data_IF_304522498585
#
_entry.id   IF_304522498585
#
_cell.length_a   1.000
_cell.length_b   1.000
_cell.length_c   1.000
_cell.angle_alpha   90.00
_cell.angle_beta   90.00
_cell.angle_gamma   90.00
#
_symmetry.space_group_name_H-M   'P 1'
#
loop_
_entity.id
_entity.type
_entity.pdbx_description
1 polymer ?
#
# COMPACT_ATOMS: atom_id res chain seq x y z
N UNK A 1 26.79 -9.36 0.63
CA UNK A 1 25.47 -9.80 -0.04
C UNK A 1 24.87 -8.97 -0.74
N UNK A 2 24.00 -10.03 -1.98
CA UNK A 2 23.31 -9.23 -3.15
C UNK A 2 22.33 -8.22 -2.13
N UNK A 3 21.62 -7.19 -2.12
CA UNK A 3 21.12 -6.28 -1.91
C UNK A 3 19.60 -7.11 -2.04
N UNK A 4 18.34 -7.62 -0.99
CA UNK A 4 17.32 -7.84 -1.68
C UNK A 4 16.47 -6.69 -2.60
N UNK A 5 15.55 -7.52 -3.20
CA UNK A 5 14.54 -6.62 -4.35
C UNK A 5 13.12 -6.74 -3.63
N UNK A 6 12.66 -5.93 -3.97
CA UNK A 6 11.17 -5.68 -3.76
C UNK A 6 10.83 -5.35 -4.95
N UNK A 7 9.60 -6.10 -5.06
CA UNK A 7 9.00 -5.95 -6.47
C UNK A 7 7.40 -6.05 -6.12
N UNK A 8 6.73 -4.57 -6.96
CA UNK A 8 5.24 -4.56 -6.18
C UNK A 8 4.71 -5.13 -8.03
N UNK A 9 3.61 -6.08 -7.83
CA UNK A 9 2.30 -6.16 -9.18
C UNK A 9 1.21 -5.66 -9.05
N UNK A 10 0.90 -5.01 -9.86
CA UNK A 10 -0.53 -4.69 -10.23
C UNK A 10 -0.83 -2.99 -10.68
N UNK A 11 -1.81 -2.58 -10.14
CA UNK A 11 -2.21 -1.74 -11.21
C UNK A 11 -1.23 -0.16 -10.96
N UNK A 12 -0.92 0.64 -12.07
CA UNK A 12 -0.80 2.19 -12.45
C UNK A 12 -1.73 2.43 -12.91
N UNK A 13 -2.77 3.67 -12.42
CA UNK A 13 -4.11 4.37 -12.66
C UNK A 13 -3.71 5.82 -12.86
N UNK A 14 -4.55 6.46 -13.34
CA UNK A 14 -5.19 7.55 -13.06
C UNK A 14 -6.17 8.05 -12.45
N UNK A 15 -6.26 8.63 -11.34
CA UNK A 15 -7.46 8.77 -10.33
C UNK A 15 -7.62 10.34 -10.56
N UNK A 16 -8.92 10.21 -10.51
CA UNK A 16 -9.82 11.56 -10.19
C UNK A 16 -10.82 11.45 -8.51
N UNK A 17 -9.84 12.39 -7.76
CA UNK A 17 -9.82 12.08 -6.47
C UNK A 17 -10.81 13.71 -5.95
N UNK A 18 -12.13 13.18 -5.65
CA UNK A 18 -12.64 14.26 -4.76
C UNK A 18 -13.18 13.90 -3.34
N UNK A 19 -12.82 15.22 -2.43
CA UNK A 19 -13.36 15.08 -0.61
C UNK A 19 -13.41 16.68 -0.70
N UNK A 20 -13.45 17.03 0.71
CA UNK A 20 -14.10 18.02 1.30
C UNK A 20 -12.87 19.58 0.66
N UNK A 21 -11.66 19.10 0.14
CA UNK A 21 -10.63 20.19 -0.09
C UNK A 21 -10.44 20.17 -1.59
N UNK A 22 -11.69 19.54 -1.84
CA UNK A 22 -11.83 19.99 -3.66
C UNK A 22 -11.52 18.48 -4.20
N UNK A 23 -11.23 18.61 -6.08
CA UNK A 23 -10.80 17.94 -7.01
C UNK A 23 -9.39 17.44 -7.48
N UNK A 24 -9.05 16.75 -7.55
CA UNK A 24 -7.49 16.61 -7.84
C UNK A 24 -7.66 15.68 -9.05
N UNK A 25 -7.29 15.27 -10.69
CA UNK A 25 -6.80 14.50 -11.50
C UNK A 25 -5.47 14.55 -11.12
N UNK A 26 -5.01 12.64 -10.91
CA UNK A 26 -3.75 12.68 -10.06
C UNK A 26 -3.39 10.75 -10.50
N UNK A 27 -2.05 10.82 -10.85
CA UNK A 27 -1.16 9.85 -11.12
C UNK A 27 -1.15 8.74 -9.92
N UNK A 28 -1.76 7.61 -9.67
CA UNK A 28 -2.24 6.68 -8.72
C UNK A 28 -1.98 5.35 -8.85
N UNK A 29 -2.60 4.58 -8.24
CA UNK A 29 -2.72 3.08 -8.33
C UNK A 29 -1.80 2.07 -7.40
N UNK A 30 -2.33 1.29 -6.68
CA UNK A 30 -2.23 0.63 -5.73
C UNK A 30 -0.50 0.10 -5.70
N UNK A 31 0.06 -0.24 -6.71
CA UNK A 31 1.73 -0.23 -7.19
C UNK A 31 2.25 0.77 -7.31
N UNK A 32 1.89 1.31 -7.21
CA UNK A 32 2.72 2.65 -7.43
C UNK A 32 2.85 3.36 -6.52
N UNK A 33 1.67 3.39 -5.55
CA UNK A 33 2.00 4.02 -4.06
C UNK A 33 2.13 3.27 -3.48
N UNK A 34 2.76 1.65 -3.19
CA UNK A 34 3.45 1.09 -2.36
C UNK A 34 4.60 1.00 -2.81
N UNK A 35 5.11 1.18 -3.87
CA UNK A 35 6.48 1.27 -4.76
C UNK A 35 6.83 2.36 -4.19
N UNK A 36 6.08 3.58 -3.86
CA UNK A 36 6.95 5.17 -3.82
C UNK A 36 6.75 4.70 -2.24
N UNK A 37 6.18 4.19 -1.23
CA UNK A 37 6.26 4.25 0.24
C UNK A 37 7.11 3.54 0.69
N UNK A 38 7.91 2.28 -0.62
CA UNK A 38 8.72 1.58 0.11
C UNK A 38 10.14 2.38 -0.82
N UNK A 39 9.96 2.78 -1.56
CA UNK A 39 11.18 3.69 -2.06
C UNK A 39 11.52 5.08 -1.04
N UNK A 40 11.03 5.61 -0.08
CA UNK A 40 11.40 6.52 0.87
C UNK A 40 12.41 5.76 1.85
N UNK A 41 12.27 4.68 1.90
CA UNK A 41 13.46 3.62 2.88
C UNK A 41 14.46 2.97 1.77
N UNK A 42 14.13 2.29 0.92
CA UNK A 42 14.62 1.28 -0.14
C UNK A 42 14.78 1.67 -1.43
N UNK A 43 16.00 1.22 -2.10
CA UNK A 43 16.20 1.55 -3.05
C UNK A 43 16.11 0.72 -4.35
N UNK A 44 15.84 -1.01 -3.87
CA UNK A 44 15.94 -2.05 -4.90
C UNK A 44 14.45 -2.05 -5.18
N UNK A 45 13.92 -1.07 -5.43
CA UNK A 45 12.26 -1.36 -6.08
C UNK A 45 11.81 -1.35 -7.14
N UNK A 46 11.28 -2.30 -7.67
CA UNK A 46 10.75 -2.48 -8.97
C UNK A 46 8.94 -2.90 -9.39
N UNK A 47 8.67 -2.22 -10.52
CA UNK A 47 7.60 -2.73 -10.64
C UNK A 47 6.96 -3.80 -11.76
N UNK A 48 5.82 -3.87 -11.58
CA UNK A 48 5.15 -5.03 -12.80
C UNK A 48 3.97 -4.58 -13.26
N UNK A 49 3.58 -3.53 -14.09
CA UNK A 49 2.24 -3.10 -14.25
C UNK A 49 1.80 -3.04 -16.15
N UNK A 50 0.69 -2.53 -16.18
CA UNK A 50 0.54 -3.11 -18.01
C UNK A 50 -0.39 -1.31 -17.42
N UNK A 51 -0.22 -0.57 -18.42
CA UNK A 51 -0.79 1.03 -19.08
C UNK A 51 -1.68 1.29 -20.67
N UNK A 52 -1.64 1.99 -20.67
CA UNK A 52 -2.60 1.79 -21.84
C UNK A 52 -1.34 3.15 -22.82
N UNK A 53 -1.90 3.57 -24.02
CA UNK A 53 -0.93 4.22 -25.15
C UNK A 53 -1.48 6.04 -24.41
N UNK A 54 -2.29 5.83 -23.89
CA UNK A 54 -2.27 7.14 -24.00
C UNK A 54 -2.03 7.87 -22.15
N UNK A 55 -1.07 6.77 -21.40
CA UNK A 55 -0.43 6.90 -20.19
C UNK A 55 1.05 7.67 -20.77
N UNK A 56 0.93 9.46 -19.92
CA UNK A 56 2.37 10.45 -20.08
C UNK A 56 3.10 9.84 -19.17
N UNK A 57 3.26 8.78 -18.28
CA UNK A 57 4.23 9.43 -17.06
C UNK A 57 4.87 8.09 -17.09
N UNK A 58 5.45 7.39 -18.26
CA UNK A 58 5.96 6.34 -18.51
C UNK A 58 7.90 6.40 -17.68
N UNK A 59 8.11 7.82 -18.31
CA UNK A 59 9.37 8.77 -18.07
C UNK A 59 9.77 9.11 -16.46
N UNK A 60 8.72 9.09 -15.96
CA UNK A 60 8.76 9.44 -13.89
C UNK A 60 8.91 7.80 -13.57
N UNK A 61 8.08 7.11 -14.23
CA UNK A 61 8.09 5.10 -13.99
C UNK A 61 9.29 4.96 -13.95
N UNK A 62 10.31 5.06 -15.44
CA UNK A 62 11.61 4.52 -15.77
C UNK A 62 12.45 4.77 -14.62
N UNK A 63 12.27 6.28 -14.26
CA UNK A 63 13.74 7.37 -13.59
C UNK A 63 13.53 6.80 -11.81
N UNK A 64 12.26 6.86 -11.84
CA UNK A 64 11.84 6.56 -10.23
C UNK A 64 12.10 5.04 -9.72
N UNK A 65 12.00 3.88 -11.04
CA UNK A 65 12.19 2.82 -10.63
C UNK A 65 12.53 2.04 -11.76
N UNK A 66 14.02 2.31 -11.72
CA UNK A 66 14.74 1.70 -13.06
C UNK A 66 14.79 0.09 -12.98
N UNK A 67 14.58 -0.82 -14.41
CA UNK A 67 14.21 -1.72 -14.57
C UNK A 67 13.13 -2.01 -13.94
N UNK A 68 12.00 -1.85 -13.91
CA UNK A 68 10.51 -2.28 -14.04
C UNK A 68 10.23 -2.45 -15.60
N UNK A 69 8.87 -3.48 -15.34
CA UNK A 69 8.27 -4.10 -16.48
C UNK A 69 7.10 -3.27 -16.69
N UNK A 70 6.77 -2.14 -17.29
CA UNK A 70 5.71 -1.32 -17.77
C UNK A 70 5.08 -2.13 -19.28
N UNK A 71 4.06 -3.01 -19.03
CA UNK A 71 3.92 -3.23 -20.52
C UNK A 71 2.71 -1.79 -20.90
N UNK A 72 3.05 -1.69 -22.32
CA UNK A 72 2.03 -0.88 -22.80
C UNK A 72 1.22 -1.58 -23.85
N UNK A 73 -0.06 -1.48 -23.71
CA UNK A 73 -1.07 -2.09 -24.60
C UNK A 73 -1.82 -1.23 -25.15
N UNK A 74 -3.08 -1.19 -25.90
CA UNK A 74 -3.96 -0.59 -27.02
C UNK A 74 -5.21 -1.00 -26.27
N UNK A 75 -5.06 -0.10 -25.02
CA UNK A 75 -6.29 -0.07 -24.38
C UNK A 75 -6.50 0.96 -23.28
N UNK A 76 -7.69 1.37 -22.76
CA UNK A 76 -7.18 3.07 -22.13
C UNK A 76 -6.49 2.82 -20.74
N UNK A 77 -5.77 3.28 -20.29
CA UNK A 77 -4.93 3.21 -18.39
C UNK A 77 -6.05 3.50 -17.83
N UNK A 78 -5.90 2.60 -16.71
CA UNK A 78 -6.61 2.04 -15.86
C UNK A 78 -7.15 3.62 -14.89
N UNK A 79 -8.02 3.58 -15.03
CA UNK A 79 -8.78 5.22 -14.48
C UNK A 79 -9.89 4.43 -13.35
N UNK A 80 -9.79 5.25 -12.40
CA UNK A 80 -10.56 5.42 -10.95
C UNK A 80 -10.92 6.66 -10.74
N UNK A 81 -12.67 6.89 -10.53
CA UNK A 81 -13.28 7.91 -9.55
C UNK A 81 -13.34 7.78 -8.20
N UNK A 82 -13.07 8.53 -7.61
CA UNK A 82 -13.08 8.18 -6.30
C UNK A 82 -13.80 9.21 -5.14
N UNK A 83 -14.38 9.28 -4.53
CA UNK A 83 -15.15 10.55 -3.56
C UNK A 83 -15.05 9.76 -1.90
N UNK A 84 -14.67 11.04 -1.66
CA UNK A 84 -14.39 10.51 0.10
C UNK A 84 -15.42 11.99 0.62
N UNK A 85 -16.50 11.23 1.46
CA UNK A 85 -16.87 11.86 2.77
C UNK A 85 -16.47 12.91 3.71
N UNK A 86 -16.85 13.42 4.66
CA UNK A 86 -16.42 14.30 5.81
C UNK A 86 -15.31 12.99 6.74
N UNK A 87 -15.63 11.96 6.70
CA UNK A 87 -15.49 10.61 7.93
C UNK A 87 -13.82 9.88 6.56
N UNK A 88 -13.60 10.39 5.72
CA UNK A 88 -12.47 10.02 4.62
C UNK A 88 -13.06 8.60 4.44
N UNK A 89 -14.22 7.93 4.14
CA UNK A 89 -14.74 6.86 3.86
C UNK A 89 -14.66 6.90 2.31
N UNK A 90 -14.18 6.19 1.59
CA UNK A 90 -13.97 6.47 0.20
C UNK A 90 -15.14 5.70 -0.48
N UNK A 91 -15.93 5.89 -1.79
CA UNK A 91 -16.86 5.41 -2.68
C UNK A 91 -15.65 5.47 -4.10
N UNK A 92 -15.76 4.58 -4.89
CA UNK A 92 -15.55 4.10 -6.00
C UNK A 92 -16.76 4.63 -7.35
N UNK A 93 -16.89 5.55 -7.54
CA UNK A 93 -18.22 5.85 -8.30
C UNK A 93 -18.07 5.79 -10.01
N UNK A 94 -16.25 5.57 -9.68
CA UNK A 94 -16.14 4.83 -11.27
C UNK A 94 -14.77 4.07 -10.93
N UNK A 95 -14.66 2.45 -11.66
CA UNK A 95 -13.93 1.97 -11.94
C UNK A 95 -13.69 1.31 -13.19
N UNK A 96 -12.30 1.88 -14.46
CA UNK A 96 -12.47 0.78 -15.40
C UNK A 96 -10.70 0.23 -15.44
N UNK A 97 -10.59 -0.50 -15.58
CA UNK A 97 -9.42 -1.64 -15.41
C UNK A 97 -8.63 -1.27 -16.32
N UNK A 98 -8.69 -0.81 -17.26
CA UNK A 98 -8.48 -0.86 -18.78
C UNK A 98 -6.91 -1.55 -18.53
N UNK A 99 -5.77 -1.01 -19.34
CA UNK A 99 -5.00 -1.84 -19.39
C UNK A 99 -4.16 -2.64 -18.35
N UNK A 100 -4.67 -2.46 -16.60
CA UNK A 100 -4.03 -3.31 -15.61
C UNK A 100 -4.79 -4.56 -15.70
N UNK A 101 -5.73 -4.25 -16.41
CA UNK A 101 -6.47 -6.00 -16.41
C UNK A 101 -5.47 -7.02 -17.58
N UNK A 102 -4.70 -6.17 -18.09
CA UNK A 102 -3.82 -6.98 -19.00
C UNK A 102 -2.58 -7.43 -18.43
N UNK A 103 -2.02 -7.46 -16.62
CA UNK A 103 -1.26 -7.90 -16.43
C UNK A 103 -1.55 -9.36 -16.20
N UNK A 104 -0.30 -10.24 -16.54
CA UNK A 104 -0.41 -11.47 -16.81
C UNK A 104 0.86 -12.27 -15.38
N UNK A 105 1.15 -13.79 -15.53
CA UNK A 105 2.24 -14.49 -15.13
C UNK A 105 3.22 -14.28 -15.80
N UNK A 106 3.00 -13.82 -17.52
CA UNK A 106 3.99 -13.52 -18.35
C UNK A 106 4.72 -12.51 -18.38
N UNK A 107 4.44 -11.75 -17.47
CA UNK A 107 5.16 -10.28 -17.62
C UNK A 107 5.95 -10.43 -16.36
N UNK A 108 6.03 -11.40 -15.87
CA UNK A 108 6.51 -11.58 -14.19
C UNK A 108 8.10 -12.44 -14.67
N UNK A 109 9.33 -12.19 -14.98
CA UNK A 109 10.53 -12.90 -15.36
C UNK A 109 10.69 -13.68 -14.49
N UNK A 110 10.90 -15.20 -14.89
CA UNK A 110 11.56 -16.34 -13.97
C UNK A 110 12.61 -16.05 -13.30
N UNK A 111 13.72 -15.51 -13.99
CA UNK A 111 15.01 -15.03 -13.06
C UNK A 111 14.83 -14.05 -12.02
N UNK A 112 13.96 -13.25 -12.17
CA UNK A 112 12.77 -12.42 -11.16
C UNK A 112 13.29 -13.91 -9.92
N UNK A 113 12.16 -14.76 -10.07
CA UNK A 113 11.45 -15.26 -8.91
C UNK A 113 13.08 -16.20 -8.17
N UNK A 114 13.32 -15.28 -7.13
CA UNK A 114 14.71 -15.92 -6.83
C UNK A 114 14.36 -15.72 -5.14
N UNK A 115 14.85 -16.32 -4.29
CA UNK A 115 14.86 -16.24 -2.44
C UNK A 115 15.32 -14.87 -1.81
N UNK A 116 16.17 -14.32 -2.58
CA UNK A 116 16.54 -12.73 -1.56
C UNK A 116 15.61 -11.55 -2.78
N UNK A 117 14.09 -12.27 -3.03
CA UNK A 117 13.16 -11.19 -3.67
C UNK A 117 11.98 -11.57 -2.85
N UNK A 118 11.05 -10.17 -2.62
CA UNK A 118 10.13 -9.57 -2.14
C UNK A 118 9.29 -9.41 -2.56
N UNK A 119 8.18 -10.38 -2.99
CA UNK A 119 7.03 -9.81 -3.66
C UNK A 119 5.71 -9.80 -2.86
N UNK A 120 4.87 -8.40 -3.45
CA UNK A 120 4.21 -7.68 -3.20
C UNK A 120 3.12 -7.88 -4.16
N UNK A 121 2.02 -8.41 -4.30
CA UNK A 121 0.71 -8.55 -5.30
C UNK A 121 -0.14 -7.28 -4.31
N UNK A 122 -0.24 -6.20 -5.32
CA UNK A 122 -1.01 -5.45 -4.72
C UNK A 122 -2.80 -5.71 -4.82
N UNK A 123 -3.81 -4.97 -4.77
CA UNK A 123 -5.19 -5.64 -4.92
C UNK A 123 -5.56 -5.47 -6.77
N UNK A 124 -5.55 -6.66 -6.97
CA UNK A 124 -5.95 -7.29 -8.70
C UNK A 124 -6.91 -8.76 -8.16
N UNK A 125 -7.67 -8.82 -8.79
CA UNK A 125 -8.83 -10.08 -8.93
C UNK A 125 -8.46 -10.94 -8.51
N UNK A 126 -9.01 -11.65 -7.66
CA UNK A 126 -8.64 -12.83 -6.49
C UNK A 126 -7.82 -14.07 -6.88
N UNK A 127 -8.49 -14.35 -8.43
CA UNK A 127 -8.38 -15.36 -9.63
C UNK A 127 -6.92 -15.56 -10.04
N UNK A 128 -6.81 -13.90 -10.46
CA UNK A 128 -5.62 -13.41 -11.18
C UNK A 128 -4.15 -13.58 -10.02
N UNK A 129 -4.73 -13.57 -8.40
CA UNK A 129 -3.86 -13.50 -7.76
C UNK A 129 -3.31 -14.91 -7.19
N UNK A 130 -4.02 -15.54 -7.51
CA UNK A 130 -4.35 -16.89 -6.93
C UNK A 130 -2.92 -17.73 -7.91
N UNK A 131 -3.18 -17.27 -9.48
CA UNK A 131 -2.04 -17.94 -10.64
C UNK A 131 -0.74 -17.12 -10.24
N UNK A 132 -0.55 -15.76 -9.93
CA UNK A 132 0.79 -14.91 -9.52
C UNK A 132 1.25 -16.50 -8.48
N UNK A 133 0.46 -16.57 -7.37
CA UNK A 133 1.09 -17.13 -5.97
C UNK A 133 1.42 -18.30 -6.47
N UNK A 134 0.37 -19.15 -7.04
CA UNK A 134 0.75 -20.50 -7.36
C UNK A 134 2.24 -20.73 -8.35
N UNK A 135 2.09 -19.66 -9.45
CA UNK A 135 3.45 -19.92 -10.54
C UNK A 135 5.04 -19.31 -9.98
N UNK A 136 4.24 -18.44 -8.76
CA UNK A 136 5.68 -18.52 -7.93
C UNK A 136 6.49 -19.40 -7.09
N UNK A 137 5.41 -19.86 -6.55
CA UNK A 137 5.60 -21.01 -5.75
C UNK A 137 6.17 -22.16 -6.75
N UNK A 138 5.92 -22.45 -6.90
CA UNK A 138 6.27 -23.47 -8.42
C UNK A 138 7.93 -23.56 -8.84
N UNK A 139 8.17 -22.51 -9.30
CA UNK A 139 9.65 -21.88 -9.19
C UNK A 139 10.19 -21.65 -8.16
N UNK A 140 9.97 -21.15 -6.88
CA UNK A 140 10.44 -20.96 -5.66
C UNK A 140 9.98 -21.07 -4.57
N UNK A 141 9.73 -21.89 -4.04
CA UNK A 141 9.23 -22.27 -2.28
C UNK A 141 9.14 -21.16 -1.21
N UNK A 142 11.16 -20.43 -1.22
CA UNK A 142 11.44 -19.82 -0.35
C UNK A 142 11.03 -18.14 -0.52
N UNK A 143 10.67 -17.80 -1.92
CA UNK A 143 10.37 -16.40 -2.37
C UNK A 143 9.60 -16.01 -1.69
N UNK A 144 9.92 -14.89 -0.65
CA UNK A 144 8.71 -14.26 0.40
C UNK A 144 7.67 -13.54 -0.96
N UNK A 145 6.44 -13.96 -0.55
CA UNK A 145 5.16 -13.42 -1.18
C UNK A 145 4.28 -12.50 -0.39
N UNK A 146 4.02 -11.52 -0.20
CA UNK A 146 2.59 -10.65 0.00
C UNK A 146 1.52 -10.48 -0.03
N UNK A 147 0.47 -10.31 -0.01
CA UNK A 147 -0.84 -9.27 -0.76
C UNK A 147 -1.65 -8.86 -0.19
N UNK A 148 -2.55 -7.83 -0.38
CA UNK A 148 -3.23 -7.23 0.04
C UNK A 148 -4.80 -7.53 -1.05
N UNK A 149 -5.81 -6.87 -0.32
CA UNK A 149 -7.10 -7.03 -1.14
C UNK A 149 -7.66 -5.50 -1.54
N UNK A 150 -8.74 -5.46 -1.75
CA UNK A 150 -9.98 -3.78 -2.06
C UNK A 150 -10.88 -4.77 -1.24
N UNK A 151 -11.87 -3.96 -1.02
CA UNK A 151 -13.17 -3.98 -0.64
C UNK A 151 -14.12 -4.82 -1.95
N UNK A 152 -13.91 -4.09 -2.64
CA UNK A 152 -14.68 -4.98 -4.51
C UNK A 152 -14.50 -6.25 -4.36
N UNK A 153 -13.30 -6.83 -4.33
CA UNK A 153 -13.06 -8.49 -4.15
C UNK A 153 -13.59 -9.11 -3.19
N UNK A 154 -14.00 -8.71 -2.28
CA UNK A 154 -14.59 -9.11 -0.87
C UNK A 154 -16.77 -9.44 -0.84
N UNK A 155 -17.22 -8.69 -1.93
CA UNK A 155 -18.42 -8.83 -2.00
C UNK A 155 -18.93 -10.10 -2.62
N UNK A 156 -18.11 -10.52 -3.21
CA UNK A 156 -18.46 -11.59 -4.11
C UNK A 156 -17.50 -13.11 -3.04
N UNK A 157 -18.92 -14.14 -2.69
CA UNK A 157 -18.42 -15.42 -1.76
C UNK A 157 -17.70 -16.25 -2.61
N UNK A 158 -17.22 -16.09 -3.82
CA UNK A 158 -16.30 -17.63 -4.49
C UNK A 158 -14.14 -16.29 -4.36
N UNK A 159 -14.46 -15.17 -4.38
CA UNK A 159 -13.32 -14.42 -4.45
C UNK A 159 -12.78 -14.24 -2.29
N UNK A 160 -13.59 -14.28 -1.67
CA UNK A 160 -13.12 -14.57 -0.49
C UNK A 160 -12.82 -16.11 0.20
N UNK A 161 -13.46 -17.11 -0.39
CA UNK A 161 -12.74 -18.57 -0.63
C UNK A 161 -11.74 -18.43 -1.06
N UNK A 162 -11.16 -17.83 -2.05
CA UNK A 162 -9.84 -17.90 -2.57
C UNK A 162 -8.67 -17.01 -1.89
N UNK A 163 -9.28 -15.73 -1.30
CA UNK A 163 -8.58 -14.96 -0.36
C UNK A 163 -7.59 -16.06 0.68
N UNK A 164 -9.18 -16.72 1.49
CA UNK A 164 -9.05 -17.34 2.44
C UNK A 164 -7.84 -18.56 2.12
N UNK A 165 -7.99 -19.32 1.23
CA UNK A 165 -6.99 -19.93 0.82
C UNK A 165 -5.72 -19.39 -0.07
N UNK A 166 -5.48 -18.10 -0.44
CA UNK A 166 -4.37 -17.92 -0.61
C UNK A 166 -3.50 -17.31 0.79
N UNK A 167 -4.33 -16.52 1.73
CA UNK A 167 -3.18 -16.35 2.84
C UNK A 167 -2.69 -17.14 3.25
N UNK A 168 -3.28 -19.00 3.69
CA UNK A 168 -2.33 -19.77 4.07
C UNK A 168 -0.93 -20.49 3.19
N UNK A 169 -1.28 -19.46 2.07
CA UNK A 169 -0.03 -19.62 0.89
C UNK A 169 1.05 -18.62 0.76
N UNK A 170 0.49 -17.70 1.42
CA UNK A 170 1.96 -16.17 1.53
C UNK A 170 2.06 -15.99 2.38
N UNK A 171 3.22 -15.05 2.84
CA UNK A 171 4.09 -15.18 3.97
C UNK A 171 3.70 -14.28 4.57
N UNK A 172 2.85 -12.97 4.12
CA UNK A 172 2.16 -11.99 4.93
C UNK A 172 0.63 -11.55 3.83
N UNK A 173 -0.48 -11.61 4.55
CA UNK A 173 -2.01 -11.10 4.14
C UNK A 173 -2.01 -9.80 4.68
N UNK A 174 -1.97 -8.36 3.97
CA UNK A 174 -2.55 -6.80 4.76
C UNK A 174 -3.97 -6.90 4.18
N UNK A 175 -4.65 -6.36 5.36
CA UNK A 175 -6.06 -6.11 5.49
C UNK A 175 -6.44 -4.64 6.15
N UNK A 176 -7.41 -4.27 5.79
CA UNK A 176 -7.87 -3.06 6.74
C UNK A 176 -8.69 -4.05 7.59
N UNK A 177 -9.25 -3.23 8.56
CA UNK A 177 -10.46 -3.18 9.57
C UNK A 177 -11.95 -3.92 8.70
N UNK A 178 -12.30 -3.09 7.83
CA UNK A 178 -13.20 -3.93 7.47
C UNK A 178 -13.01 -4.84 6.37
N UNK A 179 -11.68 -5.16 5.54
CA UNK A 179 -11.58 -6.30 4.77
C UNK A 179 -11.40 -7.49 5.82
N UNK A 180 -11.22 -7.37 6.70
CA UNK A 180 -10.97 -8.32 7.67
C UNK A 180 -11.78 -9.30 8.19
N UNK A 181 -13.12 -8.19 9.02
CA UNK A 181 -14.22 -8.60 9.29
C UNK A 181 -15.11 -9.14 7.93
N UNK A 182 -14.62 -8.71 6.92
CA UNK A 182 -15.40 -8.94 5.66
C UNK A 182 -15.18 -10.37 5.20
N UNK A 183 -13.50 -10.67 5.17
CA UNK A 183 -13.21 -11.82 4.53
C UNK A 183 -13.84 -12.66 5.63
N UNK A 184 -13.53 -12.72 6.93
CA UNK A 184 -14.06 -13.83 8.16
C UNK A 184 -15.32 -13.77 8.45
N UNK A 185 -16.07 -12.77 7.81
CA UNK A 185 -17.76 -13.31 7.76
C UNK A 185 -18.50 -12.83 8.79
N UNK A 186 -17.88 -11.88 9.62
CA UNK A 186 -18.03 -11.57 11.03
C UNK A 186 -17.86 -9.63 10.94
N UNK A 187 -18.73 -9.14 12.34
CA UNK A 187 -18.79 -7.86 12.33
C UNK A 187 -17.92 -7.26 13.54
N UNK A 188 -17.34 -8.02 13.67
CA UNK A 188 -16.24 -8.07 15.04
C UNK A 188 -14.74 -8.47 14.51
N UNK A 189 -14.36 -7.21 14.98
CA UNK A 189 -12.79 -7.27 14.30
C UNK A 189 -12.02 -8.26 15.38
N UNK A 190 -12.30 -8.45 16.56
CA UNK A 190 -11.46 -9.43 17.52
C UNK A 190 -11.88 -11.27 17.15
N UNK A 191 -12.87 -11.08 16.31
CA UNK A 191 -13.45 -12.64 16.22
C UNK A 191 -12.22 -12.40 14.33
N UNK A 192 -12.85 -11.60 13.80
CA UNK A 192 -12.22 -11.40 12.62
C UNK A 192 -10.13 -12.20 12.49
N UNK A 193 -9.66 -11.45 13.25
CA UNK A 193 -8.31 -11.35 14.13
C UNK A 193 -7.97 -13.07 14.04
N UNK A 194 -8.56 -13.43 15.09
CA UNK A 194 -8.70 -14.81 15.59
C UNK A 194 -9.10 -16.01 14.82
N UNK A 195 -10.05 -15.90 13.68
CA UNK A 195 -10.80 -16.65 12.79
C UNK A 195 -9.76 -16.43 11.20
N UNK A 196 -8.90 -15.79 11.11
CA UNK A 196 -8.82 -15.67 9.54
C UNK A 196 -6.62 -16.17 10.30
N UNK A 197 -6.59 -17.78 9.27
CA UNK A 197 -5.45 -18.54 9.58
C UNK A 197 -4.44 -17.85 8.56
N UNK A 198 -3.52 -16.92 8.53
CA UNK A 198 -2.47 -16.70 7.99
C UNK A 198 -1.05 -16.87 8.66
N UNK A 199 -0.11 -17.44 8.25
CA UNK A 199 0.87 -17.28 8.57
C UNK A 199 1.33 -16.26 9.41
N UNK A 200 1.44 -14.80 8.85
CA UNK A 200 1.18 -13.32 9.19
C UNK A 200 -0.28 -12.60 8.37
N UNK A 201 -0.60 -11.54 9.42
CA UNK A 201 -1.52 -10.84 9.23
C UNK A 201 -1.16 -9.51 9.71
N UNK A 202 -1.01 -8.64 8.93
CA UNK A 202 -1.93 -7.27 9.30
C UNK A 202 -2.86 -6.85 8.79
N UNK A 203 -2.94 -6.15 9.76
CA UNK A 203 -4.72 -5.16 10.36
C UNK A 203 -4.56 -3.38 10.38
N UNK A 204 -4.85 -3.06 9.08
CA UNK A 204 -4.50 -1.71 9.62
C UNK A 204 -5.98 -1.10 9.60
N UNK A 205 -5.77 0.09 10.68
CA UNK A 205 -6.62 0.74 11.53
C UNK A 205 -7.05 1.84 10.99
N UNK A 206 -6.28 2.64 10.36
CA UNK A 206 -6.01 3.69 10.21
C UNK A 206 -6.15 4.77 10.90
N UNK A 207 -6.21 5.67 11.34
CA UNK A 207 -5.54 6.82 12.21
C UNK A 207 -5.41 5.79 13.82
N UNK A 208 -5.97 4.81 13.95
CA UNK A 208 -5.66 4.11 15.21
C UNK A 208 -4.45 2.95 15.42
N UNK A 209 -3.98 3.00 14.10
CA UNK A 209 -2.63 2.24 13.76
C UNK A 209 -2.76 0.85 13.32
N UNK A 210 -2.57 -0.04 14.01
CA UNK A 210 -2.67 -1.32 12.89
C UNK A 210 -2.23 -2.76 14.00
N UNK A 211 -2.78 -3.74 13.92
CA UNK A 211 -2.47 -4.82 14.62
C UNK A 211 -2.14 -6.23 13.39
N UNK A 212 -0.87 -7.04 14.25
CA UNK A 212 0.04 -7.16 13.42
C UNK A 212 -0.31 -8.49 14.51
N UNK A 213 -0.63 -9.97 13.88
CA UNK A 213 -0.55 -11.36 13.86
C UNK A 213 0.38 -12.23 13.69
N UNK A 214 1.43 -12.95 14.01
CA UNK A 214 2.74 -13.67 13.75
C UNK A 214 2.17 -14.86 14.94
N UNK A 215 2.86 -15.97 14.45
CA UNK A 215 2.75 -17.15 15.18
C UNK A 215 1.24 -17.27 16.19
N UNK A 216 -0.10 -16.71 15.91
CA UNK A 216 -0.61 -16.85 16.65
C UNK A 216 -0.82 -15.67 18.08
N UNK A 217 0.36 -14.76 17.74
CA UNK A 217 0.48 -13.25 18.84
C UNK A 217 -0.01 -12.80 18.33
N UNK A 218 -1.06 -11.73 18.74
CA UNK A 218 -1.18 -10.30 18.53
C UNK A 218 -0.93 -9.12 18.95
N UNK A 219 -0.62 -8.23 18.46
CA UNK A 219 0.07 -7.18 18.60
C UNK A 219 -0.74 -5.76 18.11
N UNK A 220 -1.22 -5.02 19.12
CA UNK A 220 -1.54 -3.80 18.28
C UNK A 220 -0.61 -2.51 18.43
N UNK A 221 -0.27 -2.06 17.81
CA UNK A 221 0.66 -1.10 17.24
C UNK A 221 -0.35 0.21 17.16
N UNK A 222 -0.24 1.39 18.08
CA UNK A 222 -1.28 2.04 18.16
C UNK A 222 -0.27 3.19 17.12
N UNK A 223 -1.06 3.79 15.93
CA UNK A 223 -0.51 5.52 15.32
C UNK A 223 -0.06 6.71 16.25
N UNK A 224 1.10 6.42 16.22
CA UNK A 224 2.10 8.07 16.81
C UNK A 224 0.48 9.20 16.17
N UNK A 225 -0.24 9.58 17.76
CA UNK A 225 -1.00 10.43 17.49
C UNK A 225 -0.38 11.63 17.62
N UNK A 226 0.73 12.46 17.65
CA UNK A 226 1.31 13.57 16.84
C UNK A 226 0.99 14.33 15.67
N UNK A 227 0.98 13.74 14.89
CA UNK A 227 0.48 14.36 13.56
C UNK A 227 -1.39 14.47 13.47
N UNK A 228 -1.54 15.38 14.62
CA UNK A 228 -2.83 16.01 13.94
C UNK A 228 -3.13 16.83 12.95
N UNK A 229 -2.46 16.60 12.03
CA UNK A 229 -2.63 17.65 10.69
C UNK A 229 -3.87 16.84 10.16
N UNK A 230 -4.20 17.92 9.59
CA UNK A 230 -5.45 17.45 8.51
C UNK A 230 -5.30 16.39 7.54
N UNK A 231 -5.27 15.24 7.21
CA UNK A 231 -5.34 14.78 6.14
C UNK A 231 -6.17 15.18 4.93
N UNK A 232 -5.27 15.52 3.95
CA UNK A 232 -5.96 16.06 2.21
C UNK A 232 -6.10 15.05 1.49
N UNK A 233 -5.46 13.87 1.47
CA UNK A 233 -5.77 12.79 0.63
C UNK A 233 -5.63 11.60 0.99
N UNK A 234 -6.21 10.55 0.90
CA UNK A 234 -6.46 9.21 2.16
C UNK A 234 -6.07 7.99 0.85
N UNK A 235 -6.30 8.66 -0.42
CA UNK A 235 -6.02 7.84 -1.64
C UNK A 235 -4.75 7.21 -1.83
N UNK A 236 -4.74 5.65 -1.44
CA UNK A 236 -3.31 5.19 -1.39
C UNK A 236 -2.76 5.13 -0.17
N UNK A 237 -3.44 5.40 0.74
CA UNK A 237 -2.37 5.34 2.13
C UNK A 237 -2.52 4.04 2.58
N UNK A 238 -3.22 3.28 2.49
CA UNK A 238 -3.09 1.61 2.61
C UNK A 238 -2.15 0.61 1.98
N UNK A 239 -1.99 1.14 0.25
CA UNK A 239 -0.60 0.65 -0.26
C UNK A 239 0.82 1.26 -0.04
N UNK A 240 0.56 2.80 0.02
CA UNK A 240 1.55 3.15 0.69
C UNK A 240 2.55 2.34 2.05
N UNK A 241 0.87 2.29 2.68
CA UNK A 241 1.59 1.51 4.05
C UNK A 241 2.41 0.02 4.10
N UNK A 242 1.69 -0.60 2.69
CA UNK A 242 2.24 -1.91 2.55
C UNK A 242 4.01 -1.59 1.95
N UNK A 243 3.93 -1.03 1.10
CA UNK A 243 5.01 -0.95 0.55
C UNK A 243 6.69 -0.11 1.62
N UNK A 244 5.83 0.77 2.69
CA UNK A 244 6.53 1.16 3.29
C UNK A 244 7.25 0.32 4.33
N UNK A 245 6.25 -0.66 5.11
CA UNK A 245 5.93 -1.91 5.92
C UNK A 245 7.17 -3.06 5.35
N UNK A 246 7.01 -3.01 4.20
CA UNK A 246 8.07 -4.64 3.19
C UNK A 246 9.12 -3.29 3.52
N UNK A 247 9.53 -2.65 3.01
CA UNK A 247 10.84 -2.03 2.70
C UNK A 247 11.44 -1.68 4.11
N UNK A 248 10.97 -1.42 5.12
CA UNK A 248 10.83 -1.36 6.52
C UNK A 248 11.37 -2.60 7.33
N UNK A 249 10.91 -3.78 6.90
CA UNK A 249 10.94 -5.30 7.28
C UNK A 249 12.22 -5.37 6.71
N UNK A 250 12.66 -5.63 5.70
CA UNK A 250 13.81 -5.92 4.77
C UNK A 250 14.84 -5.35 5.79
N UNK A 251 14.81 -3.75 6.52
CA UNK A 251 16.24 -3.26 6.87
C UNK A 251 16.37 -3.60 8.33
N UNK A 252 15.12 -3.86 9.30
CA UNK A 252 15.05 -4.14 10.32
C UNK A 252 14.90 -5.61 10.30
N UNK A 253 14.02 -6.36 10.01
CA UNK A 253 13.58 -7.87 10.42
C UNK A 253 13.25 -7.51 11.81
N UNK A 254 12.13 -6.93 11.65
CA UNK A 254 11.60 -6.57 13.01
C UNK A 254 10.05 -5.82 12.61
N UNK A 255 8.90 -6.46 13.06
CA UNK A 255 7.87 -6.06 12.47
C UNK A 255 7.31 -5.06 13.78
N UNK A 256 7.61 -4.63 14.68
CA UNK A 256 7.17 -3.52 15.10
C UNK A 256 7.94 -2.67 15.31
N UNK A 257 9.29 -2.25 14.73
CA UNK A 257 9.59 -1.39 14.02
C UNK A 257 9.16 -0.77 12.49
N UNK A 258 8.85 -2.02 11.73
CA UNK A 258 8.75 -1.91 10.51
C UNK A 258 7.10 -1.34 10.46
N UNK A 259 6.10 -1.74 11.26
CA UNK A 259 4.62 -1.08 11.25
C UNK A 259 4.68 0.14 11.93
N UNK A 260 5.50 0.57 12.63
CA UNK A 260 5.60 2.11 13.47
C UNK A 260 5.75 2.90 12.18
N UNK A 261 7.56 2.55 10.93
CA UNK A 261 7.93 3.15 9.97
C UNK A 261 6.73 3.34 8.91
N UNK A 262 5.61 2.53 9.17
CA UNK A 262 4.59 2.28 7.85
C UNK A 262 3.52 3.45 8.41
N UNK A 263 2.87 3.04 9.34
CA UNK A 263 2.14 4.31 9.68
C UNK A 263 2.44 5.73 9.74
N UNK A 264 4.01 6.02 9.94
CA UNK A 264 4.52 7.43 9.97
C UNK A 264 4.75 7.62 8.53
N UNK A 265 4.98 6.98 7.81
CA UNK A 265 5.35 7.10 5.99
C UNK A 265 3.82 7.65 5.43
N UNK A 266 2.40 6.77 5.77
CA UNK A 266 1.91 6.51 5.33
C UNK A 266 1.20 8.03 6.00
N UNK A 267 1.10 8.60 6.89
CA UNK A 267 0.55 9.66 7.61
C UNK A 267 0.94 10.77 7.01
N UNK A 268 2.84 10.85 6.74
CA UNK A 268 3.32 11.72 6.04
C UNK A 268 2.70 11.49 4.37
N UNK A 269 2.37 10.84 3.60
CA UNK A 269 1.96 10.62 2.63
C UNK A 269 0.40 11.36 2.19
N UNK A 270 -0.67 11.51 3.77
CA UNK A 270 -1.70 11.38 3.24
C UNK A 270 -1.87 13.20 3.57
N UNK A 271 -0.89 14.05 4.16
CA UNK A 271 -0.31 15.59 4.22
C UNK A 271 -0.61 16.47 2.57
N UNK A 272 -0.95 15.52 1.65
CA UNK A 272 -1.34 16.45 0.51
C UNK A 272 -1.82 15.48 -0.21
N UNK A 273 -2.22 15.82 -1.36
CA UNK A 273 -2.79 15.03 -2.53
C UNK A 273 -1.75 14.25 -3.14
N UNK A 274 -2.61 13.10 -3.57
CA UNK A 274 -1.37 11.86 -4.22
C UNK A 274 -0.32 11.23 -3.57
N UNK A 275 0.62 11.60 -4.36
CA UNK A 275 2.05 11.15 -3.29
C UNK A 275 3.30 12.37 -3.13
N UNK A 276 2.41 13.90 -3.40
CA UNK A 276 3.30 14.59 -3.59
C UNK A 276 4.54 14.93 -2.70
N UNK A 277 3.91 14.76 -1.15
CA UNK A 277 4.76 14.56 0.08
C UNK A 277 5.55 13.71 -0.06
N UNK A 278 6.10 12.47 -0.55
CA UNK A 278 6.77 11.26 -0.04
C UNK A 278 7.32 10.73 -1.43
N UNK A 279 6.88 11.18 -2.95
CA UNK A 279 7.65 11.38 -4.01
C UNK A 279 9.38 11.67 -3.96
N UNK A 280 9.84 12.71 -3.11
CA UNK A 280 11.35 13.42 -2.75
C UNK A 280 11.87 12.67 -1.87
N UNK A 281 11.61 12.17 -0.24
CA UNK A 281 11.52 11.91 0.82
C UNK A 281 12.22 10.75 0.77
N UNK A 282 13.65 10.35 1.23
CA UNK A 282 14.26 9.54 1.34
C UNK A 282 15.21 9.37 2.70
N UNK A 283 14.94 8.38 3.64
CA UNK A 283 15.57 8.05 5.01
C UNK A 283 16.45 7.08 4.58
N UNK A 284 17.07 7.02 5.60
CA UNK A 284 18.23 5.80 6.08
C UNK A 284 17.51 4.91 6.82
N UNK A 285 17.14 5.35 7.89
CA UNK A 285 16.51 4.33 8.89
C UNK A 285 14.93 5.20 9.52
N UNK A 286 14.61 4.33 10.32
CA UNK A 286 13.15 4.80 11.23
C UNK A 286 13.74 5.97 12.31
N UNK A 287 15.32 6.24 12.60
CA UNK A 287 15.40 7.42 13.19
C UNK A 287 14.90 8.90 12.68
N UNK A 288 15.78 8.62 11.46
CA UNK A 288 15.44 10.04 10.09
C UNK A 288 13.66 10.32 10.47
N UNK A 289 12.73 9.67 10.34
CA UNK A 289 11.39 9.39 9.86
C UNK A 289 11.21 9.73 11.10
N UNK A 290 11.72 9.48 12.25
CA UNK A 290 11.07 10.39 13.55
C UNK A 290 11.43 11.49 13.99
N UNK A 291 12.16 12.20 13.41
CA UNK A 291 12.97 13.49 13.81
C UNK A 291 12.18 14.23 12.39
N UNK A 292 11.97 13.80 11.33
CA UNK A 292 11.00 14.51 10.56
C UNK A 292 9.69 15.10 10.91
N UNK A 293 9.02 13.64 11.14
CA UNK A 293 7.54 13.30 12.00
C UNK A 293 7.36 14.89 12.99
N UNK A 294 8.35 14.40 13.78
CA UNK A 294 8.76 15.76 15.46
C UNK A 294 8.38 17.03 14.52
N UNK A 295 9.48 17.22 13.44
CA UNK A 295 9.84 18.51 12.88
C UNK A 295 8.23 19.29 11.93
N UNK A 296 8.27 18.38 11.56
CA UNK A 296 6.24 18.71 11.20
C UNK A 296 5.48 19.11 12.24
N UNK A 297 5.65 18.18 13.11
CA UNK A 297 4.56 18.60 14.39
C UNK A 297 4.81 19.97 15.23
N UNK A 298 6.31 19.96 15.41
CA UNK A 298 6.45 21.84 16.03
C UNK A 298 6.58 22.57 14.90
N UNK A 299 6.54 22.45 13.50
CA UNK A 299 5.98 24.26 12.91
C UNK A 299 4.44 24.15 12.86
N UNK A 300 4.05 22.66 13.06
CA UNK A 300 2.43 23.03 13.71
C UNK A 300 1.81 23.84 14.81
N UNK A 301 2.67 23.69 15.79
CA UNK A 301 2.52 24.27 17.23
C UNK A 301 2.55 25.66 17.33
N UNK A 302 4.05 26.31 16.00
CA UNK A 302 3.86 27.62 16.19
C UNK A 302 3.31 28.45 15.19
N UNK A 303 2.72 26.96 14.34
CA UNK A 303 1.17 28.27 13.20
C UNK A 303 0.11 28.26 14.26
N UNK A 304 0.14 27.40 15.41
CA UNK A 304 -1.19 27.83 16.04
C UNK A 304 -0.92 28.77 16.89
N UNK A 305 0.16 28.82 17.44
CA UNK A 305 0.90 30.00 18.35
C UNK A 305 0.71 31.29 17.83
N UNK A 306 1.12 31.28 16.63
CA UNK A 306 1.80 32.76 15.67
C UNK A 306 -0.02 32.79 15.36
N UNK A 307 -0.99 32.18 15.12
CA UNK A 307 -2.40 32.63 14.90
C UNK A 307 -2.85 32.97 16.13
N UNK A 308 -2.79 31.92 17.48
CA UNK A 308 -3.61 32.71 18.97
C UNK A 308 -2.65 34.21 19.08
N UNK A 309 -1.40 34.18 18.83
CA UNK A 309 -0.97 35.85 19.30
C UNK A 309 -1.71 36.72 18.11
N UNK A 310 -1.88 36.63 17.18
CA UNK A 310 -2.17 37.77 16.31
C UNK A 310 -4.03 37.60 16.02
N UNK A 311 -4.42 36.68 16.94
CA UNK A 311 -6.60 37.34 17.37
C UNK A 311 -6.01 37.96 18.81
N UNK A 312 -5.56 37.94 19.58
CA UNK A 312 -5.50 38.14 20.88
C UNK A 312 -4.71 39.74 21.23
N UNK A 313 -4.69 39.99 19.82
CA UNK A 313 -4.02 41.97 20.08
C UNK A 313 -4.55 42.36 18.45
#
# INVERSE_FOLDING_TARGET
MAKEKLLFIGHISIDHVKNIWGENLQLGGAALYASLGAKVLYDNVKIISAVGKDFKHLNFIHSTFPGSIIKVVNMPTTFFRISYDEKFKATYDVVKLGAGAKITIKDLPKHWIKDDVFIHLTPINPLKAKKFVEHIKRISSNVWVSINSSPDYLEKRENRRILRNLMRQVDLMVLNDYEAMALAETDSLIHAVNVLKARRLAVTLGQLGAIMVENGKIQMIPALSGLTVTSKDTTGAGDTWCGSLLAAYIQTKDWMKSVVTACLISAIKCLDWGFEKIKKLRFKNMEEIVLHVLSLSQKNKQLTLEEFLNKTF
#
